data_IF_348042379929
#
_entry.id   IF_348042379929
#
_cell.length_a   1.000
_cell.length_b   1.000
_cell.length_c   1.000
_cell.angle_alpha   90.00
_cell.angle_beta   90.00
_cell.angle_gamma   90.00
#
_symmetry.space_group_name_H-M   'P 1'
#
loop_
_entity.id
_entity.type
_entity.pdbx_description
1 polymer ?
#
# COMPACT_ATOMS: atom_id res chain seq x y z
N UNK A 1 29.85 18.22 1.90
CA UNK A 1 28.85 18.64 2.06
C UNK A 1 28.82 19.31 1.07
N UNK A 2 27.71 19.86 0.07
CA UNK A 2 27.58 20.32 -1.09
C UNK A 2 26.88 21.21 -0.22
N UNK A 3 27.26 22.90 -0.85
CA UNK A 3 26.84 24.08 -0.42
C UNK A 3 25.10 24.42 -0.43
N UNK A 4 24.64 24.00 -1.46
CA UNK A 4 23.27 23.95 -2.11
C UNK A 4 22.16 23.02 -0.97
N UNK A 5 22.50 22.16 -1.16
CA UNK A 5 21.87 20.81 -0.02
C UNK A 5 21.90 21.42 1.41
N UNK A 6 22.84 22.05 2.20
CA UNK A 6 23.20 23.25 3.43
C UNK A 6 22.01 24.02 3.63
N UNK A 7 21.97 24.74 2.68
CA UNK A 7 21.13 25.91 1.81
C UNK A 7 19.41 25.79 2.26
N UNK A 8 19.42 24.46 1.39
CA UNK A 8 17.77 23.82 1.38
C UNK A 8 17.49 23.20 2.29
N UNK A 9 18.34 22.70 3.24
CA UNK A 9 17.91 21.96 4.58
C UNK A 9 17.82 23.29 5.49
N UNK A 10 17.92 24.65 5.22
CA UNK A 10 18.31 25.53 6.20
C UNK A 10 16.81 26.11 6.01
N UNK A 11 16.06 26.31 4.65
CA UNK A 11 14.87 26.92 4.42
C UNK A 11 14.12 25.48 4.46
N UNK A 12 13.92 24.32 4.05
CA UNK A 12 13.20 23.61 4.32
C UNK A 12 13.99 22.03 4.89
N UNK A 13 13.63 22.30 6.36
CA UNK A 13 14.54 21.29 7.75
C UNK A 13 14.03 19.91 6.77
N UNK A 14 14.88 18.92 6.97
CA UNK A 14 14.60 17.60 7.01
C UNK A 14 13.77 17.01 8.12
N UNK A 15 12.62 16.39 7.88
CA UNK A 15 11.73 15.71 8.68
C UNK A 15 11.74 14.38 8.75
N UNK A 16 11.41 13.81 9.81
CA UNK A 16 11.44 11.99 9.99
C UNK A 16 9.86 12.10 9.39
N UNK A 17 10.21 11.13 8.38
CA UNK A 17 8.62 10.31 7.63
C UNK A 17 7.66 10.09 8.66
N UNK A 18 8.16 9.08 9.76
CA UNK A 18 6.96 8.78 10.29
C UNK A 18 6.49 10.32 11.74
N UNK A 19 7.68 10.17 12.33
CA UNK A 19 6.75 11.16 13.68
C UNK A 19 7.08 12.24 13.25
N UNK A 20 7.49 12.82 12.13
CA UNK A 20 7.51 13.98 11.71
C UNK A 20 8.50 15.78 12.35
N UNK A 21 9.31 15.04 13.35
CA UNK A 21 10.35 15.53 14.29
C UNK A 21 11.33 15.67 13.22
N UNK A 22 11.84 17.13 13.38
CA UNK A 22 13.15 17.67 13.13
C UNK A 22 13.67 16.53 12.80
N UNK A 23 15.26 16.27 11.52
CA UNK A 23 16.27 15.80 11.39
C UNK A 23 17.12 16.38 11.74
N UNK A 24 18.96 16.04 12.26
CA UNK A 24 19.90 16.60 12.01
C UNK A 24 20.22 16.08 10.94
N UNK A 25 19.63 15.65 9.87
CA UNK A 25 20.33 15.45 8.50
C UNK A 25 19.58 15.15 7.03
N UNK A 26 19.38 15.32 6.51
CA UNK A 26 18.42 14.65 5.13
C UNK A 26 18.91 13.65 4.73
N UNK A 27 20.37 12.74 5.46
CA UNK A 27 20.87 11.72 4.71
C UNK A 27 19.89 10.47 5.25
N UNK A 28 19.08 10.49 6.42
CA UNK A 28 18.63 9.73 7.08
C UNK A 28 17.02 10.03 7.36
N UNK A 29 15.80 9.84 6.35
CA UNK A 29 14.81 10.06 6.41
C UNK A 29 13.74 9.72 7.43
N UNK A 30 14.41 8.54 8.42
CA UNK A 30 13.45 8.18 9.64
C UNK A 30 14.34 8.43 11.01
N UNK A 31 14.03 9.13 12.28
CA UNK A 31 14.93 9.16 13.17
C UNK A 31 15.08 7.75 14.01
N UNK A 32 16.26 7.72 14.42
CA UNK A 32 16.62 6.52 15.11
C UNK A 32 15.36 6.07 16.20
N UNK A 33 14.56 6.70 17.26
CA UNK A 33 13.53 6.37 17.64
C UNK A 33 12.31 5.44 17.00
N UNK A 34 12.37 6.29 16.08
CA UNK A 34 11.29 5.90 14.93
C UNK A 34 11.65 4.59 14.18
N UNK A 35 12.73 4.33 14.13
CA UNK A 35 13.27 2.92 13.43
C UNK A 35 13.40 2.01 14.75
N UNK A 36 13.66 2.12 15.60
CA UNK A 36 13.76 1.29 16.33
C UNK A 36 12.39 1.18 17.07
N UNK A 37 11.35 1.68 17.18
CA UNK A 37 9.76 2.16 17.42
C UNK A 37 8.70 1.43 16.31
N UNK A 38 9.07 0.91 15.08
CA UNK A 38 8.54 0.96 13.98
C UNK A 38 7.13 -0.45 14.52
N UNK A 39 6.31 0.10 13.79
CA UNK A 39 4.84 -0.86 14.27
C UNK A 39 4.95 -2.20 13.48
N UNK A 40 6.24 -2.99 13.32
CA UNK A 40 6.45 -4.03 12.26
C UNK A 40 4.86 -4.92 12.72
N UNK A 41 4.50 -5.39 11.74
CA UNK A 41 3.55 -7.08 11.24
C UNK A 41 4.22 -7.96 11.62
N UNK A 42 4.09 -8.77 12.93
CA UNK A 42 4.55 -9.70 13.50
C UNK A 42 3.25 -11.29 13.65
N UNK A 43 1.70 -10.85 13.32
CA UNK A 43 1.27 -11.13 13.61
C UNK A 43 0.15 -12.19 12.41
N UNK A 44 -0.68 -12.66 12.43
CA UNK A 44 -1.39 -13.27 11.43
C UNK A 44 -1.64 -12.44 9.41
N UNK A 45 -0.81 -13.20 8.74
CA UNK A 45 -1.06 -12.49 7.34
C UNK A 45 -2.69 -12.09 7.85
N UNK A 46 -3.02 -10.90 6.64
CA UNK A 46 -4.49 -10.56 6.33
C UNK A 46 -4.77 -11.32 5.28
N UNK A 47 -6.36 -11.52 5.84
CA UNK A 47 -7.40 -12.41 4.76
C UNK A 47 -7.90 -12.01 3.89
N UNK A 48 -7.03 -12.31 2.42
CA UNK A 48 -7.91 -11.63 1.39
C UNK A 48 -8.22 -12.64 0.47
N UNK A 49 -9.55 -13.12 -0.17
CA UNK A 49 -10.12 -13.66 -1.14
C UNK A 49 -9.54 -13.91 -2.53
N UNK A 50 -9.40 -14.98 -3.01
CA UNK A 50 -8.55 -15.28 -4.53
C UNK A 50 -6.92 -14.51 -4.36
N UNK A 51 -6.38 -14.63 -3.32
CA UNK A 51 -5.14 -13.77 -3.02
C UNK A 51 -4.51 -15.39 -2.53
N UNK A 52 -3.54 -15.80 -3.24
CA UNK A 52 -2.66 -16.63 -2.48
C UNK A 52 -2.37 -16.54 -1.34
N UNK A 53 -1.73 -15.30 -0.99
CA UNK A 53 -1.26 -15.17 0.10
C UNK A 53 -1.41 -13.34 -0.16
N UNK A 54 -1.22 -12.86 1.50
CA UNK A 54 -1.38 -10.99 1.80
C UNK A 54 -0.64 -10.80 2.84
N UNK A 55 0.49 -9.98 2.63
CA UNK A 55 1.48 -9.75 3.57
C UNK A 55 1.10 -8.32 3.98
N UNK A 56 1.55 -7.70 5.20
CA UNK A 56 1.47 -6.56 5.69
C UNK A 56 3.03 -6.40 5.96
N UNK A 57 3.47 -5.28 6.35
CA UNK A 57 4.61 -4.50 7.15
C UNK A 57 4.68 -4.03 7.95
N UNK A 58 3.85 -3.44 8.87
CA UNK A 58 3.54 -2.66 9.83
C UNK A 58 1.69 -2.82 9.95
N UNK A 59 2.12 -2.67 11.68
CA UNK A 59 0.58 -2.48 12.16
C UNK A 59 0.48 -0.88 11.84
N UNK A 60 -1.08 -0.61 11.03
CA UNK A 60 -1.80 0.95 11.11
C UNK A 60 -2.19 1.59 12.30
N UNK A 61 -0.95 1.70 13.20
CA UNK A 61 -0.75 2.29 14.77
C UNK A 61 0.21 3.52 14.22
N UNK A 62 -0.30 4.43 15.93
CA UNK A 62 0.30 5.92 15.77
C UNK A 62 1.84 5.34 16.35
N UNK A 63 2.66 5.61 15.26
CA UNK A 63 2.72 7.15 14.79
C UNK A 63 2.66 7.15 13.21
N UNK A 64 3.03 6.19 12.97
CA UNK A 64 2.37 5.11 11.46
C UNK A 64 1.69 5.68 10.93
N UNK A 65 0.36 5.89 11.50
CA UNK A 65 -0.91 5.78 11.16
C UNK A 65 -0.79 7.69 10.86
N UNK A 66 -0.32 8.67 11.47
CA UNK A 66 -0.40 10.02 11.46
C UNK A 66 0.39 10.20 9.97
N UNK A 67 0.96 9.21 9.78
CA UNK A 67 2.62 9.62 8.33
C UNK A 67 1.60 9.03 7.45
N UNK A 68 1.30 8.03 7.33
CA UNK A 68 0.24 7.55 6.18
C UNK A 68 -0.89 8.07 6.23
N UNK A 69 -1.21 8.96 6.62
CA UNK A 69 -2.52 10.51 6.25
C UNK A 69 -1.99 11.40 5.98
N UNK A 70 -0.41 12.00 6.77
CA UNK A 70 -0.14 13.03 5.61
C UNK A 70 0.39 12.61 4.28
N UNK A 71 1.14 11.40 3.89
CA UNK A 71 1.17 10.65 2.93
C UNK A 71 -0.12 10.92 1.80
N UNK A 72 -1.00 10.27 2.49
CA UNK A 72 -2.43 10.38 1.57
C UNK A 72 -2.86 11.58 1.15
N UNK A 73 -3.04 12.58 1.98
CA UNK A 73 -3.71 14.05 2.45
C UNK A 73 -2.51 15.29 2.25
N UNK A 74 -1.09 15.09 2.50
CA UNK A 74 -0.67 16.19 3.30
C UNK A 74 0.69 16.11 1.93
N UNK A 75 0.40 15.75 0.77
CA UNK A 75 1.31 16.06 -0.63
C UNK A 75 2.76 15.16 -0.07
N UNK A 76 2.89 14.55 0.94
CA UNK A 76 3.89 14.17 0.83
C UNK A 76 4.73 12.98 0.35
N UNK A 77 4.42 12.93 -1.23
CA UNK A 77 4.98 12.25 -2.33
C UNK A 77 6.06 11.29 -1.79
N UNK A 78 7.20 11.89 -1.79
CA UNK A 78 8.76 11.41 -1.36
C UNK A 78 8.50 10.10 -0.16
N UNK A 79 7.29 9.87 0.66
CA UNK A 79 7.25 9.02 1.45
C UNK A 79 7.31 7.50 1.09
N UNK A 80 6.56 7.78 -0.11
CA UNK A 80 6.72 6.06 -0.97
C UNK A 80 8.45 6.08 -1.27
N UNK A 81 9.03 6.51 -1.36
CA UNK A 81 10.53 5.92 -1.46
C UNK A 81 11.28 4.96 -0.26
N UNK A 82 10.84 5.25 1.22
CA UNK A 82 10.87 4.83 2.17
C UNK A 82 10.12 3.70 3.02
N UNK A 83 8.66 3.87 2.29
CA UNK A 83 8.03 3.28 2.67
C UNK A 83 7.89 1.63 1.40
N UNK A 84 8.21 2.33 0.44
CA UNK A 84 8.83 0.97 -0.62
C UNK A 84 9.87 0.38 0.03
N UNK A 85 10.99 0.52 0.27
CA UNK A 85 11.68 -0.04 0.90
C UNK A 85 12.01 -0.85 1.86
N UNK A 86 11.00 -0.28 3.04
CA UNK A 86 10.59 -1.08 3.84
C UNK A 86 9.20 -2.47 3.58
N UNK A 87 8.22 -2.32 2.84
CA UNK A 87 7.80 -3.46 1.78
C UNK A 87 8.54 -4.10 1.16
N UNK A 88 9.57 -3.74 0.63
CA UNK A 88 10.21 -4.37 -0.33
C UNK A 88 10.99 -5.67 0.26
N UNK A 89 11.57 -5.34 1.89
CA UNK A 89 11.93 -6.28 2.82
C UNK A 89 10.84 -7.39 2.95
N UNK A 90 9.69 -6.73 3.58
CA UNK A 90 8.73 -8.04 4.14
C UNK A 90 8.53 -9.04 3.11
N UNK A 91 8.25 -8.48 1.59
CA UNK A 91 8.35 -8.86 0.27
C UNK A 91 9.21 -10.14 0.07
N UNK A 92 10.32 -9.48 0.21
CA UNK A 92 11.73 -10.49 0.00
C UNK A 92 11.31 -11.48 0.92
N UNK A 93 11.12 -11.49 2.05
CA UNK A 93 11.58 -12.62 2.77
C UNK A 93 9.93 -13.24 2.98
N UNK A 94 8.72 -13.15 2.59
CA UNK A 94 7.82 -14.06 2.87
C UNK A 94 7.03 -14.27 1.56
N UNK A 95 7.42 -13.85 0.18
CA UNK A 95 6.73 -13.85 -0.80
C UNK A 95 7.83 -13.29 -2.12
N UNK A 96 9.02 -13.97 -1.69
CA UNK A 96 10.21 -14.48 -2.53
C UNK A 96 9.75 -15.28 -3.60
N UNK A 97 10.13 -15.10 -4.81
CA UNK A 97 9.65 -16.35 -6.21
C UNK A 97 8.59 -16.59 -6.50
N UNK A 98 7.51 -15.66 -5.41
CA UNK A 98 6.08 -16.02 -6.44
C UNK A 98 5.42 -14.90 -6.74
N UNK A 99 6.05 -14.40 -7.81
CA UNK A 99 5.54 -12.94 -8.76
C UNK A 99 6.27 -13.13 -9.55
N UNK A 100 6.23 -12.57 -11.15
CA UNK A 100 6.32 -11.85 -12.25
C UNK A 100 6.86 -10.52 -12.40
N UNK A 101 5.72 -10.08 -12.16
CA UNK A 101 5.07 -8.68 -11.90
C UNK A 101 4.59 -8.35 -11.12
N UNK A 102 4.70 -6.93 -11.15
CA UNK A 102 4.46 -6.02 -9.89
C UNK A 102 2.84 -4.99 -10.36
N UNK A 103 2.15 -4.97 -9.69
CA UNK A 103 0.78 -3.89 -9.62
C UNK A 103 0.09 -3.40 -8.70
N UNK A 104 -0.38 -2.39 -8.85
CA UNK A 104 -1.74 -1.61 -7.79
C UNK A 104 -2.75 -1.93 -8.01
N UNK A 105 -3.53 -1.85 -6.67
CA UNK A 105 -4.82 -1.27 -6.19
C UNK A 105 -5.15 0.28 -6.87
N UNK A 106 -5.67 0.53 -8.32
CA UNK A 106 -5.94 2.06 -8.34
C UNK A 106 -6.92 2.65 -7.58
N UNK A 107 -6.53 4.06 -6.98
CA UNK A 107 -7.37 4.90 -6.75
C UNK A 107 -8.39 5.06 -8.01
N UNK A 108 -9.41 5.75 -7.54
CA UNK A 108 -10.71 6.26 -8.89
C UNK A 108 -9.94 7.88 -9.35
N UNK A 109 -10.61 8.08 -10.33
CA UNK A 109 -10.06 9.18 -11.02
C UNK A 109 -10.40 10.54 -9.76
N UNK A 110 -11.61 10.60 -9.50
CA UNK A 110 -12.02 11.88 -8.68
C UNK A 110 -10.48 12.22 -7.60
N UNK A 111 -10.40 10.90 -7.12
CA UNK A 111 -9.55 10.79 -5.65
C UNK A 111 -8.04 11.27 -6.10
N UNK A 112 -7.73 10.68 -7.47
CA UNK A 112 -6.31 10.90 -8.00
C UNK A 112 -6.72 12.43 -8.35
N UNK A 113 -7.47 13.41 -8.72
CA UNK A 113 -7.45 14.95 -8.80
C UNK A 113 -7.33 15.53 -7.34
N UNK A 114 -7.98 14.96 -6.38
CA UNK A 114 -7.82 15.33 -5.17
C UNK A 114 -6.60 15.49 -4.40
N UNK A 115 -6.15 14.40 -4.63
CA UNK A 115 -4.91 13.67 -4.11
C UNK A 115 -3.71 14.08 -4.73
N UNK A 116 -3.83 14.16 -5.79
CA UNK A 116 -2.91 14.90 -7.05
C UNK A 116 -1.70 13.36 -7.70
N UNK A 117 -2.18 12.29 -6.60
CA UNK A 117 -1.09 10.73 -6.96
C UNK A 117 -1.97 9.74 -6.49
N UNK A 118 -1.79 8.39 -7.25
CA UNK A 118 -2.35 7.09 -6.56
C UNK A 118 -1.29 6.88 -5.67
N UNK A 119 -1.63 6.85 -4.02
CA UNK A 119 -0.21 6.07 -3.46
C UNK A 119 0.24 4.69 -3.56
N UNK A 120 -1.01 3.31 -3.88
CA UNK A 120 -0.48 2.57 -4.35
C UNK A 120 0.45 2.60 -5.74
N UNK A 121 -0.15 3.43 -6.66
CA UNK A 121 1.24 3.41 -8.00
C UNK A 121 2.68 3.68 -6.87
N UNK A 122 2.49 4.46 -6.80
CA UNK A 122 3.87 5.24 -5.81
C UNK A 122 4.92 4.08 -5.05
N UNK A 123 4.09 3.39 -4.04
CA UNK A 123 4.53 2.39 -3.46
C UNK A 123 5.07 1.09 -4.12
N UNK A 124 4.01 1.01 -5.33
CA UNK A 124 4.40 -0.13 -6.56
C UNK A 124 5.81 0.11 -7.23
N UNK A 125 5.87 1.92 -7.58
CA UNK A 125 7.02 1.74 -8.29
C UNK A 125 8.04 2.17 -7.20
N UNK A 126 8.23 2.27 -6.49
CA UNK A 126 9.22 2.12 -4.75
C UNK A 126 9.89 0.72 -5.05
N UNK A 127 9.10 -0.23 -4.72
CA UNK A 127 9.33 -1.61 -4.44
C UNK A 127 9.49 -2.15 -5.76
N UNK A 128 8.79 -1.95 -6.98
CA UNK A 128 9.54 -2.41 -8.26
C UNK A 128 10.79 -2.03 -8.20
N UNK A 129 11.30 -1.24 -7.86
CA UNK A 129 12.67 -0.53 -8.30
C UNK A 129 13.48 -1.28 -7.34
N UNK A 130 13.54 -1.49 -5.88
CA UNK A 130 13.84 -2.38 -4.52
C UNK A 130 13.98 -3.82 -4.75
N UNK A 131 13.31 -4.12 -5.63
CA UNK A 131 13.22 -5.80 -5.98
C UNK A 131 13.81 -5.94 -7.34
N UNK A 132 13.95 -4.83 -7.85
CA UNK A 132 14.50 -4.82 -9.58
C UNK A 132 13.50 -5.98 -10.61
N UNK A 133 12.27 -5.87 -10.30
CA UNK A 133 11.26 -6.83 -10.73
C UNK A 133 9.65 -5.78 -11.71
N UNK A 134 9.74 -5.76 -12.87
CA UNK A 134 8.56 -4.82 -13.82
C UNK A 134 7.62 -5.03 -13.06
N UNK A 135 7.22 -3.57 -13.28
CA UNK A 135 5.54 -3.12 -12.84
C UNK A 135 5.21 -2.60 -13.92
N UNK A 136 3.59 -2.96 -14.38
CA UNK A 136 2.78 -2.91 -15.14
C UNK A 136 1.16 -2.38 -14.56
N UNK A 137 0.52 -1.84 -15.18
CA UNK A 137 -0.81 -1.12 -15.15
C UNK A 137 -1.63 -1.96 -15.40
N UNK A 138 -2.44 -2.86 -14.48
CA UNK A 138 -3.54 -4.01 -15.06
C UNK A 138 -4.60 -4.00 -14.69
N UNK A 139 -4.85 -2.67 -13.74
CA UNK A 139 -6.36 -2.59 -13.53
C UNK A 139 -6.88 -1.32 -13.57
N UNK A 140 -7.76 -0.67 -14.25
CA UNK A 140 -8.66 0.33 -13.95
C UNK A 140 -9.48 0.54 -12.66
N UNK A 141 -9.99 1.84 -11.95
CA UNK A 141 -11.32 1.88 -11.38
C UNK A 141 -12.01 2.90 -12.15
N UNK A 142 -13.15 2.37 -11.86
CA UNK A 142 -14.75 2.57 -12.39
C UNK A 142 -14.31 4.55 -11.15
N UNK A 143 -15.58 5.23 -11.98
CA UNK A 143 -16.40 6.22 -10.57
C UNK A 143 -16.72 5.73 -9.32
N UNK A 144 -16.23 6.34 -8.73
CA UNK A 144 -16.43 5.66 -6.80
C UNK A 144 -18.00 6.33 -7.07
N UNK A 145 -18.62 4.83 -6.52
CA UNK A 145 -19.92 4.95 -5.79
C UNK A 145 -19.67 6.40 -4.79
N UNK A 146 -20.77 7.20 -4.95
CA UNK A 146 -20.71 8.30 -3.42
C UNK A 146 -20.50 7.68 -2.68
N UNK A 147 -19.18 7.53 -1.91
CA UNK A 147 -18.72 7.09 -0.51
C UNK A 147 -19.91 8.15 0.29
N UNK A 148 -20.88 7.33 0.72
CA UNK A 148 -21.58 7.29 2.23
C UNK A 148 -20.62 7.28 3.17
N UNK A 149 -19.86 8.36 3.63
CA UNK A 149 -18.69 8.14 4.96
C UNK A 149 -19.16 7.70 5.99
N UNK A 150 -20.36 7.38 5.84
CA UNK A 150 -21.09 7.02 7.54
C UNK A 150 -21.42 5.63 7.06
N UNK A 151 -20.77 4.71 6.28
CA UNK A 151 -20.97 3.12 6.61
C UNK A 151 -20.10 2.67 7.59
N UNK A 152 -20.58 2.06 8.84
CA UNK A 152 -19.71 1.55 10.06
C UNK A 152 -19.70 -0.05 9.51
N UNK A 153 -20.38 -0.34 8.57
CA UNK A 153 -20.62 -2.19 8.44
C UNK A 153 -19.34 -2.72 7.21
N UNK A 154 -18.76 -3.76 7.52
CA UNK A 154 -18.04 -3.74 7.13
C UNK A 154 -18.40 -4.66 5.57
N UNK A 155 -19.79 -5.56 5.85
CA UNK A 155 -20.49 -5.60 4.53
C UNK A 155 -21.01 -4.91 3.20
N UNK A 156 -21.48 -3.43 3.67
CA UNK A 156 -21.50 -2.61 2.95
C UNK A 156 -20.31 -2.12 2.17
N UNK A 157 -19.46 -2.11 2.63
CA UNK A 157 -18.17 -1.74 2.26
C UNK A 157 -17.63 -2.76 1.10
N UNK A 158 -17.81 -4.38 1.47
CA UNK A 158 -17.65 -5.21 0.48
C UNK A 158 -18.54 -5.25 -0.69
N UNK A 159 -20.26 -4.30 -0.49
CA UNK A 159 -20.95 -4.52 -1.50
C UNK A 159 -20.55 -3.30 -2.44
N UNK A 160 -19.89 -2.55 -1.84
CA UNK A 160 -19.56 -0.93 -2.83
C UNK A 160 -18.18 -1.41 -3.76
N UNK A 161 -17.48 -2.33 -3.76
CA UNK A 161 -16.42 -3.17 -4.69
C UNK A 161 -17.15 -4.01 -5.81
N UNK A 162 -17.42 -4.57 -5.79
CA UNK A 162 -18.13 -5.67 -6.85
C UNK A 162 -18.33 -4.57 -8.04
N UNK A 163 -17.36 -5.09 -9.15
CA UNK A 163 -17.59 -4.26 -10.60
C UNK A 163 -16.84 -3.10 -10.52
N UNK A 164 -16.26 -2.31 -9.56
CA UNK A 164 -15.75 -1.21 -10.13
C UNK A 164 -14.13 -1.11 -10.50
N UNK A 165 -13.69 -2.34 -10.44
CA UNK A 165 -12.63 -2.63 -10.56
C UNK A 165 -12.60 -3.05 -11.93
N UNK A 166 -11.76 -2.69 -13.12
CA UNK A 166 -12.14 -3.50 -14.64
C UNK A 166 -10.36 -4.09 -14.94
N UNK A 167 -10.34 -4.86 -16.44
CA UNK A 167 -8.99 -4.99 -16.74
C UNK A 167 -7.86 -4.24 -17.57
N UNK A 168 -7.07 -3.73 -17.49
CA UNK A 168 -6.39 -2.90 -18.54
C UNK A 168 -5.00 -3.49 -18.72
N UNK A 169 -5.13 -3.71 -20.30
CA UNK A 169 -4.05 -4.30 -21.29
C UNK A 169 -4.11 -6.01 -20.30
N UNK A 170 -4.72 -6.60 -20.70
CA UNK A 170 -4.51 -8.27 -19.76
C UNK A 170 -3.48 -8.72 -20.79
N UNK A 171 -3.26 -9.00 -21.90
CA UNK A 171 -2.07 -9.06 -23.06
C UNK A 171 -1.01 -9.09 -21.81
N UNK A 172 -1.04 -7.50 -21.26
CA UNK A 172 0.61 -7.99 -20.94
C UNK A 172 0.88 -7.99 -19.28
N UNK A 173 0.45 -8.83 -18.79
CA UNK A 173 -0.37 -10.27 -16.92
C UNK A 173 -0.87 -11.38 -18.03
N UNK A 174 -1.28 -12.31 -18.90
CA UNK A 174 -2.04 -13.04 -18.88
C UNK A 174 -0.84 -14.08 -18.76
N UNK A 175 -1.46 -15.06 -17.98
CA UNK A 175 -0.68 -16.45 -17.56
C UNK A 175 0.73 -15.92 -16.62
N UNK A 176 0.66 -14.87 -16.15
CA UNK A 176 2.00 -14.16 -15.32
C UNK A 176 1.18 -14.54 -13.73
N UNK A 177 2.49 -14.48 -13.02
CA UNK A 177 1.74 -14.30 -11.54
C UNK A 177 2.34 -12.65 -11.40
N UNK A 178 1.13 -12.64 -10.38
CA UNK A 178 0.94 -11.16 -10.14
C UNK A 178 1.28 -10.75 -8.23
N UNK A 179 2.17 -9.44 -8.41
CA UNK A 179 2.19 -9.05 -6.83
C UNK A 179 1.20 -7.66 -7.00
N UNK A 180 0.05 -7.50 -6.26
CA UNK A 180 -1.13 -6.26 -5.91
C UNK A 180 -0.02 -5.76 -4.96
N UNK A 181 -0.17 -4.44 -5.23
CA UNK A 181 0.31 -3.62 -3.82
C UNK A 181 -0.60 -2.62 -3.52
N UNK A 182 -0.89 -2.59 -2.22
CA UNK A 182 -1.79 -1.46 -1.83
C UNK A 182 -1.24 -0.79 -0.56
N UNK A 183 -1.92 0.70 0.11
CA UNK A 183 -1.18 1.06 1.07
C UNK A 183 -1.72 0.90 2.44
N UNK A 184 -2.81 0.51 2.78
CA UNK A 184 -3.94 -0.38 3.74
C UNK A 184 -4.59 -1.43 3.38
N UNK A 185 -4.60 -2.52 3.69
CA UNK A 185 -5.66 -3.46 4.16
C UNK A 185 -6.37 -3.81 5.50
N UNK A 186 -7.66 -3.58 5.20
CA UNK A 186 -8.60 -3.60 6.63
C UNK A 186 -9.08 -4.69 6.47
N UNK A 187 -10.29 -4.93 5.61
CA UNK A 187 -11.04 -5.94 5.46
C UNK A 187 -10.48 -7.07 4.53
N UNK A 188 -9.74 -6.62 3.64
CA UNK A 188 -9.05 -7.22 2.49
C UNK A 188 -10.13 -7.13 1.03
N UNK A 189 -11.41 -6.15 1.22
CA UNK A 189 -12.60 -5.78 0.33
C UNK A 189 -11.81 -5.62 -1.43
N UNK A 190 -11.20 -4.61 -0.83
CA UNK A 190 -10.31 -3.65 -2.20
C UNK A 190 -9.76 -4.67 -2.88
N UNK A 191 -8.56 -5.48 -1.90
CA UNK A 191 -8.12 -6.13 -2.53
C UNK A 191 -8.36 -8.53 -2.85
N UNK A 192 -9.64 -8.30 -2.61
CA UNK A 192 -10.21 -9.45 -3.11
C UNK A 192 -10.83 -8.86 -4.24
N UNK A 193 -11.60 -8.23 -4.51
CA UNK A 193 -11.91 -7.80 -6.16
C UNK A 193 -10.96 -7.41 -7.04
N UNK A 194 -9.70 -6.69 -6.94
CA UNK A 194 -9.05 -6.76 -7.40
C UNK A 194 -8.32 -7.98 -8.01
N UNK A 195 -7.86 -8.88 -6.99
CA UNK A 195 -7.70 -10.34 -7.22
C UNK A 195 -8.38 -10.84 -8.12
N UNK A 196 -9.73 -10.95 -8.10
CA UNK A 196 -10.62 -11.62 -8.50
C UNK A 196 -10.95 -11.29 -10.22
N UNK A 197 -10.45 -10.00 -10.15
CA UNK A 197 -10.73 -9.13 -11.95
C UNK A 197 -9.52 -9.82 -12.62
N UNK A 198 -8.27 -9.71 -12.06
CA UNK A 198 -6.95 -10.35 -12.52
C UNK A 198 -7.23 -11.68 -12.85
N UNK A 199 -7.45 -12.73 -12.28
CA UNK A 199 -7.54 -13.92 -12.29
C UNK A 199 -8.62 -14.35 -13.39
N UNK A 200 -10.01 -13.16 -13.12
CA UNK A 200 -10.89 -13.79 -14.50
C UNK A 200 -10.50 -13.39 -15.44
N UNK A 201 -9.22 -11.99 -15.59
CA UNK A 201 -8.60 -11.68 -17.33
C UNK A 201 -7.30 -12.83 -17.42
N UNK A 202 -7.35 -13.88 -16.80
CA UNK A 202 -6.14 -14.67 -17.05
C UNK A 202 -4.60 -14.73 -16.38
N UNK A 203 -4.57 -14.09 -15.16
CA UNK A 203 -3.55 -14.38 -14.28
C UNK A 203 -3.11 -15.24 -13.89
N UNK A 204 -2.01 -15.96 -13.76
CA UNK A 204 -1.71 -17.22 -13.29
C UNK A 204 -1.86 -17.32 -11.79
N UNK A 205 -1.92 -16.44 -11.22
CA UNK A 205 -2.21 -16.47 -9.21
C UNK A 205 -1.66 -14.88 -8.96
N UNK A 206 -2.06 -14.80 -7.97
CA UNK A 206 -2.23 -13.04 -6.79
C UNK A 206 -1.83 -13.33 -5.74
N UNK A 207 -0.53 -12.78 -5.37
CA UNK A 207 -0.25 -12.66 -4.16
C UNK A 207 -0.34 -11.03 -3.76
N UNK A 208 -0.40 -10.70 -2.71
CA UNK A 208 -0.93 -9.21 -2.33
C UNK A 208 0.20 -8.50 -1.40
N UNK A 209 0.77 -7.59 -0.76
CA UNK A 209 1.42 -6.97 -0.18
C UNK A 209 0.51 -5.32 0.35
N UNK A 210 0.38 -4.79 1.11
CA UNK A 210 0.06 -3.66 2.07
C UNK A 210 1.22 -3.30 2.85
N UNK A 211 1.13 -1.65 2.89
CA UNK A 211 2.12 -1.15 3.83
C UNK A 211 2.01 -1.01 5.26
N UNK A 212 0.55 -1.26 5.63
CA UNK A 212 0.20 -1.72 6.97
C UNK A 212 -1.68 -2.19 6.79
N UNK A 213 -1.67 -2.71 8.44
CA UNK A 213 -2.73 -3.32 8.57
C UNK A 213 -3.32 -2.61 9.99
N UNK A 214 -4.70 -2.64 10.02
CA UNK A 214 -5.08 -2.62 11.39
C UNK A 214 -4.78 -3.81 12.98
N UNK A 215 -4.09 -3.62 13.87
CA UNK A 215 -4.21 -5.07 14.70
C UNK A 215 -5.47 -5.47 15.01
N UNK A 216 -5.61 -6.90 14.80
CA UNK A 216 -7.00 -7.59 15.13
C UNK A 216 -7.04 -7.48 17.01
N UNK A 217 -8.70 -6.57 17.13
CA UNK A 217 -8.64 -6.75 18.26
C UNK A 217 -9.09 -8.39 18.83
N UNK A 218 -8.84 -9.22 20.00
CA UNK A 218 -8.58 -10.12 20.38
C UNK A 218 -10.05 -10.51 20.46
N UNK A 219 -11.04 -9.26 21.12
CA UNK A 219 -12.41 -9.77 21.57
C UNK A 219 -13.16 -9.84 20.07
N UNK A 220 -13.12 -9.65 18.76
CA UNK A 220 -14.09 -9.98 18.12
C UNK A 220 -13.68 -11.33 17.12
N UNK A 221 -13.49 -12.30 17.97
CA UNK A 221 -13.50 -13.78 17.71
C UNK A 221 -15.04 -14.29 18.67
N UNK A 222 -16.19 -14.07 17.93
CA UNK A 222 -17.24 -14.63 18.30
C UNK A 222 -18.47 -14.18 17.95
N UNK A 223 -18.24 -14.51 16.59
CA UNK A 223 -19.90 -15.13 16.41
C UNK A 223 -19.83 -15.65 15.01
N UNK A 224 -19.69 -17.39 14.83
CA UNK A 224 -20.50 -18.39 13.99
C UNK A 224 -21.60 -18.00 13.08
N UNK A 225 -21.79 -17.77 12.55
CA UNK A 225 -22.71 -17.81 11.18
C UNK A 225 -22.70 -18.83 10.07
#
# INVERSE_FOLDING_TARGET
MNPLTWLLDLIYPPKCVVCHKLLESSRAPVCLHCMDNLPEHDGADPHVRFADRCVATCFYEEPLRASIHRFKFGGCRQYAAVYGKWMAVTIGDKLDGKFDLITWAPVSRERRKTRGYDQAELLCKAVSRALDVPMARTLTKGTDNPAQSTLTDAAMRAANVRGVYQPYGPETFQGKRLLLIDDIVTTGSTLSECCRVLLTAGAQSVVCAALATPRKNPEQKGEPS
#
